data_IF_796482181962
#
_entry.id   IF_796482181962
#
_cell.length_a   1.000
_cell.length_b   1.000
_cell.length_c   1.000
_cell.angle_alpha   90.00
_cell.angle_beta   90.00
_cell.angle_gamma   90.00
#
_symmetry.space_group_name_H-M   'P 1'
#
loop_
_entity.id
_entity.type
_entity.pdbx_description
1 polymer ?
#
# COMPACT_ATOMS: atom_id res chain seq x y z
N UNK A 1 -6.73 6.36 13.78
CA UNK A 1 -7.16 5.32 14.79
C UNK A 1 -8.53 6.69 14.80
N UNK A 2 -7.85 8.08 15.13
CA UNK A 2 -8.96 9.31 15.78
C UNK A 2 -9.20 9.32 14.58
N UNK A 3 -8.95 9.67 13.39
CA UNK A 3 -9.03 10.57 11.88
C UNK A 3 -9.92 9.65 11.32
N UNK A 4 -10.11 8.15 11.07
CA UNK A 4 -11.06 7.27 10.63
C UNK A 4 -12.52 6.97 11.76
N UNK A 5 -12.15 7.52 13.20
CA UNK A 5 -13.73 7.52 13.36
C UNK A 5 -14.15 8.67 13.38
N UNK A 6 -13.22 9.94 12.85
CA UNK A 6 -14.08 11.20 12.77
C UNK A 6 -14.99 11.21 11.31
N UNK A 7 -14.39 10.57 10.16
CA UNK A 7 -14.40 10.87 8.79
C UNK A 7 -15.59 9.81 8.85
N UNK A 8 -15.57 8.03 9.60
CA UNK A 8 -16.78 7.18 9.34
C UNK A 8 -18.35 8.18 10.56
N UNK A 9 -17.96 9.01 11.91
CA UNK A 9 -19.09 9.82 12.66
C UNK A 9 -19.47 10.87 11.49
N UNK A 10 -18.73 11.48 10.54
CA UNK A 10 -19.45 12.18 9.57
C UNK A 10 -20.18 11.90 8.84
N UNK A 11 -19.88 10.72 8.03
CA UNK A 11 -20.18 10.05 6.97
C UNK A 11 -21.77 9.73 7.51
N UNK A 12 -21.81 8.23 8.64
CA UNK A 12 -23.48 8.51 8.98
C UNK A 12 -23.83 9.50 9.39
N UNK A 13 -23.41 10.39 10.25
CA UNK A 13 -24.17 12.19 10.21
C UNK A 13 -24.52 11.84 8.97
N UNK A 14 -24.18 12.50 7.97
CA UNK A 14 -24.81 13.37 6.98
C UNK A 14 -25.32 12.50 6.04
N UNK A 15 -25.43 10.84 6.25
CA UNK A 15 -26.70 10.21 5.62
C UNK A 15 -27.87 10.12 6.64
N UNK A 16 -27.44 10.13 8.16
CA UNK A 16 -29.09 10.13 8.98
C UNK A 16 -29.69 11.81 8.79
N UNK A 17 -29.09 12.78 8.97
CA UNK A 17 -29.28 14.39 8.78
C UNK A 17 -30.12 14.25 7.33
N UNK A 18 -29.21 14.16 5.98
CA UNK A 18 -29.82 14.23 4.73
C UNK A 18 -30.97 13.23 4.47
N UNK A 19 -30.61 12.20 4.11
CA UNK A 19 -31.51 11.19 3.82
C UNK A 19 -32.91 10.65 4.72
N UNK A 20 -32.59 10.50 5.87
CA UNK A 20 -33.59 10.11 7.09
C UNK A 20 -34.70 11.37 7.10
N UNK A 21 -33.90 12.52 8.07
CA UNK A 21 -34.80 13.36 8.62
C UNK A 21 -34.86 14.47 7.30
N UNK A 22 -33.96 14.96 6.52
CA UNK A 22 -34.47 16.09 5.60
C UNK A 22 -35.28 15.62 4.54
N UNK A 23 -34.73 13.93 3.84
CA UNK A 23 -35.01 13.05 2.39
C UNK A 23 -34.48 14.19 1.50
N UNK A 24 -33.02 14.46 1.72
CA UNK A 24 -32.45 15.32 0.68
C UNK A 24 -32.00 14.38 -0.11
N UNK A 25 -31.55 13.68 -1.52
CA UNK A 25 -30.56 12.70 -1.56
C UNK A 25 -29.25 12.65 -1.25
N UNK A 26 -28.53 12.13 -0.87
CA UNK A 26 -27.45 11.51 -0.72
C UNK A 26 -26.46 12.53 -1.73
N UNK A 27 -25.36 13.65 -1.16
CA UNK A 27 -24.13 14.17 -1.77
C UNK A 27 -25.03 15.44 -2.07
N UNK A 28 -26.19 16.20 -1.75
CA UNK A 28 -26.69 16.96 -1.97
C UNK A 28 -26.02 18.08 -1.62
N UNK A 29 -25.79 19.35 -1.95
CA UNK A 29 -24.88 20.22 -1.70
C UNK A 29 -25.62 21.41 -0.65
N UNK A 30 -27.03 21.44 -0.89
CA UNK A 30 -27.46 21.42 0.67
C UNK A 30 -27.49 21.33 1.73
N UNK A 31 -27.19 20.20 1.71
CA UNK A 31 -26.56 19.32 3.27
C UNK A 31 -24.87 19.63 4.08
N UNK A 32 -25.00 20.73 4.34
CA UNK A 32 -23.43 21.11 4.92
C UNK A 32 -22.99 19.80 5.96
N UNK A 33 -23.29 19.05 6.06
CA UNK A 33 -22.67 17.76 6.40
C UNK A 33 -21.72 16.68 5.53
N UNK A 34 -22.33 16.75 4.55
CA UNK A 34 -21.58 16.33 2.65
C UNK A 34 -20.22 17.52 2.93
N UNK A 35 -19.61 18.74 2.79
CA UNK A 35 -19.10 19.29 3.43
C UNK A 35 -18.13 18.59 4.23
N UNK A 36 -18.78 18.22 5.74
CA UNK A 36 -17.75 18.01 6.30
C UNK A 36 -17.39 16.35 6.59
N UNK A 37 -18.26 15.29 5.58
CA UNK A 37 -18.10 14.08 5.10
C UNK A 37 -16.90 14.52 3.93
N UNK A 38 -16.74 15.01 3.45
CA UNK A 38 -15.84 14.99 2.04
C UNK A 38 -14.44 15.54 2.94
N UNK A 39 -14.20 16.57 3.70
CA UNK A 39 -13.30 16.86 4.59
C UNK A 39 -12.77 15.53 5.35
N UNK A 40 -13.45 15.45 6.36
CA UNK A 40 -13.59 13.94 6.90
C UNK A 40 -12.53 12.86 6.28
N UNK A 41 -12.83 12.50 4.51
CA UNK A 41 -12.76 11.61 4.66
C UNK A 41 -11.00 11.72 3.45
N UNK A 42 -10.43 12.96 3.53
CA UNK A 42 -9.63 13.81 2.88
C UNK A 42 -8.53 13.08 4.48
N UNK A 43 -9.03 14.07 5.56
CA UNK A 43 -8.35 14.10 6.66
C UNK A 43 -8.14 12.44 7.39
N UNK A 44 -9.31 11.56 7.01
CA UNK A 44 -9.29 9.76 7.57
C UNK A 44 -8.07 8.74 6.58
N UNK A 45 -8.01 9.85 5.32
CA UNK A 45 -7.58 8.98 4.32
C UNK A 45 -5.72 9.48 3.88
N UNK A 46 -5.66 10.18 4.28
CA UNK A 46 -4.55 11.27 4.62
C UNK A 46 -3.61 11.46 6.01
N UNK A 47 -4.26 11.45 7.02
CA UNK A 47 -3.67 11.86 8.22
C UNK A 47 -3.81 10.38 9.04
N UNK A 48 -4.79 9.83 9.08
CA UNK A 48 -5.37 8.49 9.68
C UNK A 48 -4.28 7.25 8.73
N UNK A 49 -5.08 7.11 7.69
CA UNK A 49 -4.59 5.57 6.76
C UNK A 49 -2.87 5.90 5.99
N UNK A 50 -3.12 6.94 5.55
CA UNK A 50 -1.60 7.18 4.91
C UNK A 50 -0.27 7.17 5.89
N UNK A 51 -0.70 7.73 7.16
CA UNK A 51 -0.19 7.92 8.25
C UNK A 51 0.63 6.47 8.51
N UNK A 52 -0.60 5.71 9.05
CA UNK A 52 -0.39 3.97 9.71
C UNK A 52 0.38 3.26 8.47
N UNK A 53 -0.07 3.49 6.86
CA UNK A 53 0.80 2.50 6.33
C UNK A 53 2.77 3.42 6.12
N UNK A 54 2.55 4.07 6.34
CA UNK A 54 3.88 4.96 6.40
C UNK A 54 4.58 4.01 7.81
N UNK A 55 4.11 4.54 8.96
CA UNK A 55 4.79 3.55 10.11
C UNK A 55 4.75 2.19 10.01
N UNK A 56 3.93 1.63 9.39
CA UNK A 56 3.94 0.04 9.15
C UNK A 56 5.49 -0.11 8.25
N UNK A 57 5.11 0.76 7.15
CA UNK A 57 6.28 0.74 6.27
C UNK A 57 8.22 0.97 6.76
N UNK A 58 8.33 2.23 7.92
CA UNK A 58 8.97 2.24 8.46
C UNK A 58 9.81 1.39 9.46
N UNK A 59 8.91 1.17 10.23
CA UNK A 59 9.24 -0.08 11.19
C UNK A 59 9.44 -1.45 10.83
N UNK A 60 9.26 -2.27 9.38
CA UNK A 60 9.33 -3.15 8.81
C UNK A 60 10.73 -3.01 8.32
N UNK A 61 10.96 -1.81 7.62
CA UNK A 61 12.60 -1.82 7.02
C UNK A 61 13.51 -1.43 8.21
N UNK A 62 12.81 -1.03 9.41
CA UNK A 62 14.17 -1.18 10.80
C UNK A 62 14.10 -2.26 11.10
N UNK A 63 12.72 -3.44 11.48
CA UNK A 63 13.01 -4.39 12.32
C UNK A 63 13.94 -5.08 11.31
N UNK A 64 13.97 -5.22 9.54
CA UNK A 64 14.86 -5.83 8.95
C UNK A 64 15.84 -5.47 9.32
N UNK A 65 16.50 -4.28 9.26
CA UNK A 65 17.60 -3.74 9.54
C UNK A 65 18.17 -4.03 10.88
N UNK A 66 17.49 -3.94 11.54
CA UNK A 66 17.99 -4.53 12.74
C UNK A 66 18.33 -5.94 13.57
N UNK A 67 17.21 -6.80 12.46
CA UNK A 67 17.77 -8.43 12.47
C UNK A 67 18.89 -8.78 11.36
N UNK A 68 19.17 -7.81 10.53
CA UNK A 68 20.59 -8.07 9.99
C UNK A 68 21.59 -7.57 10.31
N UNK A 69 21.40 -6.80 11.25
CA UNK A 69 22.93 -5.95 12.42
C UNK A 69 23.21 -7.37 13.46
N UNK A 70 21.94 -8.29 13.65
CA UNK A 70 22.38 -9.37 14.69
C UNK A 70 22.83 -10.56 13.95
N UNK A 71 22.29 -10.69 12.52
CA UNK A 71 22.94 -11.89 11.76
C UNK A 71 24.30 -11.55 11.61
N UNK A 72 24.40 -10.04 10.58
CA UNK A 72 25.56 -10.22 9.91
C UNK A 72 26.51 -8.87 10.53
N UNK A 73 27.06 -9.08 11.98
CA UNK A 73 27.83 -8.18 12.91
C UNK A 73 28.74 -7.52 11.82
N UNK A 74 29.36 -7.51 10.55
CA UNK A 74 30.60 -7.30 10.15
C UNK A 74 30.07 -6.50 8.72
N UNK A 75 29.03 -6.60 8.01
CA UNK A 75 28.68 -6.62 7.16
C UNK A 75 27.18 -5.21 7.17
N UNK A 76 27.81 -3.76 6.60
CA UNK A 76 26.96 -2.91 6.68
C UNK A 76 26.14 -2.97 5.23
N UNK A 77 26.37 -3.92 4.34
CA UNK A 77 25.99 -3.77 3.10
C UNK A 77 24.81 -4.23 3.48
N UNK A 78 24.61 -5.46 4.41
CA UNK A 78 23.55 -6.33 4.70
C UNK A 78 22.32 -5.40 5.32
N UNK A 79 22.80 -4.70 6.12
CA UNK A 79 22.09 -3.55 6.91
C UNK A 79 21.49 -2.56 6.48
N UNK A 80 22.00 -2.42 4.92
CA UNK A 80 21.34 -1.09 4.38
C UNK A 80 20.82 -1.32 3.46
N UNK A 81 21.01 -2.64 3.20
CA UNK A 81 19.71 -3.04 1.96
C UNK A 81 18.36 -3.10 1.94
N UNK A 82 17.56 -3.45 3.58
CA UNK A 82 16.45 -3.32 3.36
C UNK A 82 16.08 -1.90 3.11
N UNK A 83 16.57 -0.79 3.87
CA UNK A 83 16.73 0.56 3.06
C UNK A 83 16.79 0.87 1.94
N UNK A 84 17.88 0.54 1.12
CA UNK A 84 17.60 0.43 -0.38
C UNK A 84 16.50 0.31 -1.11
N UNK A 85 16.07 -0.89 -0.47
CA UNK A 85 14.93 -1.45 -1.33
C UNK A 85 14.08 -0.83 -1.14
N UNK A 86 13.44 -0.15 -0.08
CA UNK A 86 12.72 0.88 0.53
C UNK A 86 12.93 2.10 -0.40
N UNK A 87 14.03 2.75 -0.55
CA UNK A 87 14.27 3.78 -2.03
C UNK A 87 13.53 3.77 -3.23
N UNK A 88 14.35 2.93 -3.23
CA UNK A 88 14.06 2.48 -4.90
C UNK A 88 12.43 2.20 -4.91
N UNK A 89 11.39 1.42 -4.20
CA UNK A 89 10.28 1.27 -4.29
C UNK A 89 9.26 2.54 -4.09
N UNK A 90 10.20 3.60 -3.80
CA UNK A 90 9.36 5.03 -3.74
C UNK A 90 9.58 5.65 -5.02
N UNK A 91 10.58 5.74 -5.60
CA UNK A 91 11.06 6.00 -6.98
C UNK A 91 9.93 5.31 -8.44
N UNK A 92 9.56 3.92 -8.24
CA UNK A 92 8.76 2.98 -8.60
C UNK A 92 7.48 3.51 -8.64
N UNK A 93 7.34 3.85 -6.93
CA UNK A 93 5.50 4.41 -6.61
C UNK A 93 5.50 5.45 -7.79
N UNK A 94 6.41 6.62 -7.66
CA UNK A 94 6.50 7.48 -8.05
C UNK A 94 6.03 7.89 -9.66
N UNK A 95 7.13 6.89 -10.07
CA UNK A 95 6.61 6.46 -11.58
C UNK A 95 5.31 5.46 -11.59
N UNK A 96 4.78 4.83 -11.04
CA UNK A 96 3.65 4.18 -10.97
C UNK A 96 2.45 5.20 -11.13
N UNK A 97 1.99 5.94 -10.15
CA UNK A 97 1.56 7.09 -10.49
C UNK A 97 0.85 7.30 -11.72
N UNK A 98 1.68 7.74 -12.88
CA UNK A 98 1.41 8.45 -13.71
C UNK A 98 1.00 7.25 -14.90
N UNK A 99 0.72 5.72 -14.25
CA UNK A 99 -0.25 4.64 -15.50
C UNK A 99 -1.35 4.78 -14.84
N UNK A 100 -1.37 5.43 -13.84
CA UNK A 100 -3.40 5.49 -13.02
C UNK A 100 -3.96 6.63 -14.03
N UNK A 101 -4.37 5.77 -15.00
CA UNK A 101 -5.51 7.09 -15.48
C UNK A 101 -6.53 6.39 -15.70
N UNK A 102 -7.40 7.18 -15.68
CA UNK A 102 -9.29 6.99 -15.66
C UNK A 102 -9.60 7.00 -17.27
N UNK A 103 -9.95 5.39 -17.82
CA UNK A 103 -10.48 5.07 -19.15
C UNK A 103 -11.49 5.69 -19.47
N UNK A 104 -12.00 5.48 -20.57
CA UNK A 104 -13.32 5.79 -21.05
C UNK A 104 -14.21 5.16 -20.47
N UNK A 105 -13.81 3.94 -19.74
CA UNK A 105 -15.16 3.07 -19.14
C UNK A 105 -15.20 3.56 -17.60
N UNK A 106 -15.07 5.00 -17.31
CA UNK A 106 -15.11 4.84 -15.89
C UNK A 106 -14.80 4.05 -14.77
N UNK A 107 -14.15 3.39 -15.06
CA UNK A 107 -13.85 1.82 -13.80
C UNK A 107 -13.04 2.36 -13.38
N UNK A 108 -13.10 3.31 -12.02
CA UNK A 108 -11.68 3.89 -10.89
C UNK A 108 -10.78 2.27 -10.69
N UNK A 109 -11.42 0.79 -10.55
CA UNK A 109 -10.92 -0.31 -10.03
C UNK A 109 -9.67 -0.89 -11.01
N UNK A 110 -9.92 -0.32 -12.31
CA UNK A 110 -9.20 -0.78 -13.26
C UNK A 110 -8.00 0.11 -13.46
N UNK A 111 -8.34 1.39 -12.70
CA UNK A 111 -7.39 2.00 -13.38
C UNK A 111 -6.11 1.68 -12.08
N UNK A 112 -6.88 1.57 -10.97
CA UNK A 112 -5.87 1.28 -10.03
C UNK A 112 -4.85 0.18 -10.00
N UNK A 113 -5.42 -0.85 -10.47
CA UNK A 113 -4.85 -2.53 -11.06
C UNK A 113 -3.94 -2.03 -12.12
N UNK A 114 -4.21 -0.91 -13.29
CA UNK A 114 -2.89 -0.66 -14.03
C UNK A 114 -1.48 0.01 -13.13
N UNK A 115 -1.97 1.11 -12.43
CA UNK A 115 -1.24 1.85 -11.75
C UNK A 115 -0.07 0.79 -10.37
N UNK A 116 -1.14 -0.22 -9.94
CA UNK A 116 -0.01 -1.72 -9.44
C UNK A 116 0.58 -2.26 -9.89
N UNK A 117 -0.04 -2.84 -10.90
CA UNK A 117 1.09 -3.79 -12.08
C UNK A 117 2.08 -3.44 -12.52
N UNK A 118 2.14 -1.70 -12.94
CA UNK A 118 3.39 -1.17 -13.53
C UNK A 118 4.40 -0.80 -12.57
N UNK A 119 3.80 -0.28 -10.91
CA UNK A 119 4.70 -0.17 -9.82
C UNK A 119 4.99 -1.78 -9.77
N UNK A 120 4.53 -2.87 -9.37
CA UNK A 120 4.88 -4.29 -9.29
C UNK A 120 6.15 -4.66 -10.36
N UNK A 121 5.96 -4.14 -11.53
CA UNK A 121 6.53 -4.96 -12.86
C UNK A 121 8.14 -3.92 -12.72
N UNK A 122 7.66 -2.30 -12.49
CA UNK A 122 9.23 -1.77 -12.23
C UNK A 122 10.27 -1.82 -10.95
N UNK A 123 9.36 -2.50 -10.06
CA UNK A 123 9.94 -2.72 -8.60
C UNK A 123 11.06 -4.04 -8.91
N UNK A 124 10.55 -5.05 -9.87
CA UNK A 124 11.03 -6.05 -10.24
C UNK A 124 12.39 -5.64 -11.08
N UNK A 125 12.16 -5.12 -11.69
CA UNK A 125 13.11 -4.12 -12.77
C UNK A 125 14.72 -3.66 -11.69
N UNK A 126 14.16 -2.92 -10.64
CA UNK A 126 14.99 -2.40 -10.34
C UNK A 126 15.35 -3.29 -9.34
N UNK A 127 14.50 -4.05 -8.62
CA UNK A 127 15.45 -4.82 -7.74
C UNK A 127 16.39 -5.73 -7.97
N UNK A 128 16.50 -6.01 -9.37
CA UNK A 128 18.01 -6.97 -9.69
C UNK A 128 19.07 -5.98 -9.48
N UNK A 129 19.17 -4.41 -10.11
CA UNK A 129 20.73 -3.83 -10.19
C UNK A 129 20.80 -3.43 -8.52
N UNK A 130 19.79 -3.02 -8.31
CA UNK A 130 20.15 -2.97 -6.32
C UNK A 130 20.33 -4.08 -5.99
N UNK A 131 20.07 -5.18 -5.75
CA UNK A 131 20.76 -6.36 -5.17
C UNK A 131 22.23 -6.33 -5.65
N UNK A 132 22.54 -6.26 -7.11
CA UNK A 132 23.50 -6.82 -7.30
C UNK A 132 24.28 -5.41 -6.65
N UNK A 133 24.00 -4.16 -6.92
CA UNK A 133 24.88 -3.12 -6.11
C UNK A 133 25.27 -3.05 -4.94
N UNK A 134 24.61 -3.83 -4.03
CA UNK A 134 25.03 -3.33 -2.55
C UNK A 134 24.96 -4.61 -2.03
N UNK A 135 24.29 -6.06 -2.37
CA UNK A 135 25.12 -7.16 -2.21
C UNK A 135 26.05 -8.02 -3.05
N UNK A 136 25.55 -7.94 -4.12
CA UNK A 136 26.85 -8.68 -5.49
C UNK A 136 25.69 -9.75 -5.47
N UNK A 137 25.63 -10.27 -6.45
CA UNK A 137 24.38 -11.30 -6.69
C UNK A 137 25.38 -12.68 -6.57
N UNK A 138 26.52 -12.39 -6.79
CA UNK A 138 26.89 -14.14 -6.55
C UNK A 138 27.83 -14.11 -5.40
N UNK A 139 27.85 -12.85 -4.17
CA UNK A 139 28.63 -12.91 -3.19
C UNK A 139 27.99 -14.04 -2.29
N UNK A 140 28.76 -15.05 -1.87
CA UNK A 140 28.12 -16.16 -0.89
C UNK A 140 28.21 -15.62 0.79
N UNK A 141 26.82 -15.56 1.20
CA UNK A 141 26.95 -15.46 2.71
C UNK A 141 26.95 -16.77 3.43
N UNK A 142 27.00 -16.91 4.70
CA UNK A 142 26.73 -17.86 5.48
C UNK A 142 26.07 -17.53 6.74
N UNK A 143 24.94 -18.05 7.45
CA UNK A 143 24.47 -17.69 8.47
C UNK A 143 23.92 -19.42 9.37
N UNK A 144 24.25 -19.29 10.79
CA UNK A 144 24.09 -20.41 11.60
C UNK A 144 24.36 -21.85 10.60
N UNK A 145 25.62 -21.73 9.73
CA UNK A 145 25.28 -23.11 8.86
C UNK A 145 24.91 -23.16 7.58
N UNK A 146 24.21 -22.27 7.25
CA UNK A 146 23.39 -22.27 6.04
C UNK A 146 23.81 -20.96 5.04
N UNK A 147 24.30 -21.48 4.09
CA UNK A 147 24.56 -20.85 2.87
C UNK A 147 23.65 -20.40 1.88
N UNK A 148 23.96 -18.91 1.36
CA UNK A 148 22.92 -18.52 0.14
C UNK A 148 23.76 -17.35 -0.26
N UNK A 149 23.78 -17.19 -1.47
CA UNK A 149 23.87 -15.99 -2.06
C UNK A 149 23.27 -14.85 -2.29
N UNK A 150 23.33 -13.33 -3.17
CA UNK A 150 22.82 -12.53 -3.25
C UNK A 150 21.02 -12.84 -3.93
N UNK A 151 21.44 -13.77 -5.06
CA UNK A 151 20.77 -14.37 -5.97
C UNK A 151 19.82 -14.56 -4.76
N UNK A 152 19.63 -15.38 -3.61
CA UNK A 152 18.76 -15.95 -3.01
C UNK A 152 17.90 -15.04 -2.59
N UNK A 153 18.47 -13.52 -2.31
CA UNK A 153 17.53 -12.60 -1.51
C UNK A 153 16.84 -11.96 -2.98
N UNK A 154 17.45 -11.30 -3.73
CA UNK A 154 16.20 -11.33 -5.07
C UNK A 154 15.45 -12.17 -4.92
N UNK A 155 15.43 -13.20 -5.09
CA UNK A 155 14.29 -14.18 -5.27
C UNK A 155 13.27 -14.10 -4.15
N UNK A 156 13.29 -13.84 -3.23
CA UNK A 156 12.86 -13.76 -1.73
C UNK A 156 11.93 -12.41 -2.42
N UNK A 157 12.49 -11.64 -2.58
CA UNK A 157 11.51 -10.35 -3.08
C UNK A 157 10.71 -10.38 -3.81
N UNK A 158 11.41 -11.12 -4.70
CA UNK A 158 9.94 -11.82 -6.25
C UNK A 158 8.97 -12.63 -5.99
N UNK A 159 8.84 -13.51 -4.05
CA UNK A 159 8.31 -14.54 -3.78
C UNK A 159 7.28 -13.23 -3.02
N UNK A 160 8.11 -12.58 -2.16
CA UNK A 160 7.31 -11.26 -1.52
C UNK A 160 6.33 -10.26 -2.75
N UNK A 161 6.24 -10.13 -3.37
CA UNK A 161 5.82 -9.56 -4.40
C UNK A 161 4.83 -10.02 -5.01
N UNK A 162 4.68 -11.64 -5.52
CA UNK A 162 4.05 -12.68 -5.48
C UNK A 162 2.98 -12.62 -4.36
N UNK A 163 3.33 -12.93 -2.88
CA UNK A 163 2.48 -12.76 -2.07
C UNK A 163 1.40 -11.31 -1.59
N UNK A 164 2.17 -10.62 -1.97
CA UNK A 164 1.29 -8.92 -2.07
C UNK A 164 -0.12 -9.35 -3.14
N UNK A 165 0.28 -9.64 -4.42
CA UNK A 165 -0.38 -9.99 -5.26
C UNK A 165 -1.62 -10.70 -4.46
N UNK A 166 -1.07 -11.99 -4.71
CA UNK A 166 -2.11 -13.03 -3.52
C UNK A 166 -3.09 -12.21 -2.43
N UNK A 167 -2.24 -11.94 -1.74
CA UNK A 167 -3.07 -10.98 -0.74
C UNK A 167 -4.35 -10.01 -0.87
N UNK A 168 -3.89 -9.11 -1.98
CA UNK A 168 -4.99 -8.52 -3.06
C UNK A 168 -6.23 -9.08 -3.07
N UNK A 169 -5.63 -10.22 -4.56
CA UNK A 169 -6.49 -10.64 -4.65
C UNK A 169 -7.38 -11.41 -4.04
N UNK A 170 -7.06 -12.61 -3.12
CA UNK A 170 -7.87 -12.98 -1.85
C UNK A 170 -8.50 -11.73 -0.92
N UNK A 171 -8.15 -11.15 -0.45
CA UNK A 171 -8.57 -9.92 0.10
C UNK A 171 -9.92 -8.93 -0.46
N UNK A 172 -9.28 -9.00 -1.57
CA UNK A 172 -10.79 -8.50 -3.03
C UNK A 172 -12.13 -9.31 -3.11
N UNK A 173 -11.82 -11.12 -3.38
CA UNK A 173 -12.82 -11.95 -3.19
C UNK A 173 -13.30 -11.96 -1.77
N UNK A 174 -12.62 -11.96 -0.53
CA UNK A 174 -13.50 -12.01 0.34
C UNK A 174 -14.42 -10.83 0.78
N UNK A 175 -13.89 -9.46 0.37
CA UNK A 175 -14.71 -8.58 0.96
C UNK A 175 -15.81 -7.92 -0.04
N UNK A 176 -16.04 -8.78 -0.98
CA UNK A 176 -16.57 -8.50 -1.69
C UNK A 176 -17.47 -7.12 -2.10
N UNK A 177 -16.34 -6.02 -2.78
CA UNK A 177 -16.38 -4.82 -3.34
C UNK A 177 -17.64 -5.13 -3.86
N UNK A 178 -18.56 -5.60 -4.76
CA UNK A 178 -19.65 -5.84 -5.20
C UNK A 178 -20.99 -5.94 -4.63
N UNK A 179 -20.84 -6.59 -3.15
CA UNK A 179 -21.63 -6.47 -2.03
C UNK A 179 -21.64 -5.21 -1.39
N UNK A 180 -20.64 -4.68 -0.96
CA UNK A 180 -20.95 -3.51 0.20
C UNK A 180 -21.27 -2.19 -0.88
N UNK A 181 -20.94 -2.09 -2.12
CA UNK A 181 -21.92 -1.09 -3.03
C UNK A 181 -23.46 -0.90 -3.04
N UNK A 182 -23.78 -2.19 -3.51
CA UNK A 182 -25.27 -2.69 -3.19
C UNK A 182 -26.01 -2.27 -1.94
N UNK A 183 -25.33 -2.97 -0.33
CA UNK A 183 -25.42 -2.82 0.41
C UNK A 183 -26.14 -1.09 1.41
N UNK A 184 -24.89 -0.69 0.90
CA UNK A 184 -25.29 1.32 0.82
C UNK A 184 -25.91 2.00 0.25
N UNK A 185 -26.31 1.26 -1.12
CA UNK A 185 -27.40 1.96 -1.67
C UNK A 185 -28.71 1.58 -1.95
N UNK A 186 -28.74 0.71 -0.79
CA UNK A 186 -30.71 -0.24 -0.61
C UNK A 186 -31.15 -0.01 1.09
N UNK A 187 -29.61 1.18 1.72
CA UNK A 187 -30.79 1.13 2.85
C UNK A 187 -30.90 2.82 2.99
#
# INVERSE_FOLDING_TARGET
LGGGIFTKGADVGADLVGKVEAGIPEDDPRNPAVIADNVGDNVGDCAGMAADLFETYAVTIVATMVLSSIFFVSDLNMMVYPLSIGAACILTSIVGTFFVKLGQSKNIMNALYKGFVATAILSLIILYPITDYVIGLDTNYSVNGVSFNGMSLYYCGVIGLIITGLLIWITEYYTCLLYTSDAADEV
#
